data_IF_900441587465
#
_entry.id   IF_900441587465
#
_cell.length_a   1.000
_cell.length_b   1.000
_cell.length_c   1.000
_cell.angle_alpha   90.00
_cell.angle_beta   90.00
_cell.angle_gamma   90.00
#
_symmetry.space_group_name_H-M   'P 1'
#
loop_
_entity.id
_entity.type
_entity.pdbx_description
1 polymer ?
#
# COMPACT_ATOMS: atom_id res chain seq x y z
N UNK A 1 -18.97 6.63 -51.49
CA UNK A 1 -19.87 6.49 -49.98
C UNK A 1 -19.65 4.68 -49.51
N UNK A 2 -18.85 5.49 -48.45
CA UNK A 2 -18.69 4.05 -47.23
C UNK A 2 -18.19 4.86 -46.29
N UNK A 3 -19.19 4.67 -45.25
CA UNK A 3 -18.94 5.47 -43.63
C UNK A 3 -19.16 4.39 -42.81
N UNK A 4 -18.35 4.52 -42.31
CA UNK A 4 -18.35 3.37 -40.69
C UNK A 4 -17.11 2.77 -40.15
N UNK A 5 -16.53 3.27 -38.73
CA UNK A 5 -16.96 4.13 -37.93
C UNK A 5 -16.16 3.48 -36.52
N UNK A 6 -15.00 4.64 -36.49
CA UNK A 6 -13.83 4.12 -35.46
C UNK A 6 -14.69 4.08 -34.42
N UNK A 7 -14.82 3.02 -33.37
CA UNK A 7 -15.61 2.56 -32.10
C UNK A 7 -13.80 3.37 -31.15
N UNK A 8 -14.58 4.46 -30.81
CA UNK A 8 -13.50 4.78 -29.27
C UNK A 8 -13.61 4.78 -28.34
N UNK A 9 -13.09 3.27 -27.81
CA UNK A 9 -13.34 2.69 -26.10
C UNK A 9 -11.48 3.45 -25.97
N UNK A 10 -11.80 4.23 -25.50
CA UNK A 10 -10.47 4.57 -24.46
C UNK A 10 -10.76 4.46 -23.08
N UNK A 11 -11.29 3.54 -22.60
CA UNK A 11 -11.30 3.90 -21.18
C UNK A 11 -9.98 4.19 -20.82
N UNK A 12 -9.53 5.45 -20.52
CA UNK A 12 -8.57 5.62 -19.77
C UNK A 12 -8.65 5.17 -18.28
N UNK A 13 -7.40 3.94 -18.06
CA UNK A 13 -7.28 4.11 -16.95
C UNK A 13 -6.49 5.26 -15.82
N UNK A 14 -7.39 5.94 -15.16
CA UNK A 14 -6.61 6.80 -14.43
C UNK A 14 -6.08 6.52 -13.17
N UNK A 15 -4.44 6.75 -13.20
CA UNK A 15 -3.91 5.84 -12.65
C UNK A 15 -3.88 6.62 -11.13
N UNK A 16 -5.23 5.69 -10.46
CA UNK A 16 -5.07 5.57 -8.87
C UNK A 16 -3.77 5.60 -8.24
N UNK A 17 -3.78 6.30 -7.17
CA UNK A 17 -2.89 6.32 -6.30
C UNK A 17 -3.45 6.26 -4.77
N UNK A 18 -3.21 5.26 -4.12
CA UNK A 18 -3.55 4.51 -2.72
C UNK A 18 -3.67 5.84 -1.73
N UNK A 19 -2.06 6.45 -1.38
CA UNK A 19 -1.46 7.05 -0.86
C UNK A 19 -0.80 8.61 -1.61
N UNK A 20 -1.42 9.69 -1.05
CA UNK A 20 -0.25 11.00 -1.63
C UNK A 20 0.26 11.33 0.14
N UNK A 21 1.86 11.66 -0.87
CA UNK A 21 2.57 12.24 0.65
C UNK A 21 2.97 13.42 0.19
N UNK A 22 2.52 14.30 1.08
CA UNK A 22 3.45 15.80 1.34
C UNK A 22 4.52 16.20 1.67
N UNK A 23 5.54 16.33 1.60
CA UNK A 23 6.64 16.80 2.21
C UNK A 23 7.57 17.45 2.06
N UNK A 24 8.39 18.32 3.02
CA UNK A 24 9.81 19.23 2.72
C UNK A 24 10.63 18.46 1.90
N UNK A 25 11.16 18.11 1.14
CA UNK A 25 12.16 17.44 0.45
C UNK A 25 13.59 17.77 1.00
N UNK A 26 14.01 19.02 1.20
CA UNK A 26 15.15 19.40 1.70
C UNK A 26 15.39 18.78 2.77
N UNK A 27 14.23 19.13 4.14
CA UNK A 27 14.18 18.54 5.48
C UNK A 27 14.48 17.16 5.76
N UNK A 28 14.11 16.37 4.80
CA UNK A 28 13.35 14.65 4.73
C UNK A 28 14.09 13.49 4.14
N UNK A 29 14.27 14.14 3.05
CA UNK A 29 14.83 13.74 1.72
C UNK A 29 15.27 11.83 1.95
N UNK A 30 15.89 11.80 3.08
CA UNK A 30 17.43 11.05 2.85
C UNK A 30 17.12 10.13 4.76
N UNK A 31 16.32 10.92 5.51
CA UNK A 31 16.09 10.17 6.72
C UNK A 31 14.36 9.32 6.48
N UNK A 32 13.64 10.00 7.42
CA UNK A 32 12.40 9.74 7.55
C UNK A 32 11.09 9.03 6.28
N UNK A 33 11.29 9.79 5.20
CA UNK A 33 11.03 9.59 4.05
C UNK A 33 11.16 8.71 3.42
N UNK A 34 12.40 8.83 3.27
CA UNK A 34 12.87 7.63 1.98
C UNK A 34 12.21 5.64 2.98
N UNK A 35 12.55 6.00 4.47
CA UNK A 35 12.30 4.55 5.53
C UNK A 35 10.53 4.27 4.60
N UNK A 36 9.79 5.56 5.05
CA UNK A 36 8.66 5.54 4.90
C UNK A 36 7.97 5.29 3.49
N UNK A 37 8.48 5.60 2.37
CA UNK A 37 8.57 5.13 0.95
C UNK A 37 8.93 3.83 0.44
N UNK A 38 9.88 3.34 1.03
CA UNK A 38 9.96 1.85 1.40
C UNK A 38 9.47 0.78 2.31
N UNK A 39 8.86 1.32 3.26
CA UNK A 39 7.91 0.40 3.94
C UNK A 39 6.51 0.29 3.05
N UNK A 40 5.78 1.76 2.60
CA UNK A 40 4.97 1.27 2.09
C UNK A 40 4.87 0.92 0.78
N UNK A 41 6.14 0.70 0.05
CA UNK A 41 5.77 0.16 -1.52
C UNK A 41 6.62 -1.88 -1.13
N UNK A 42 6.81 -1.97 -0.15
CA UNK A 42 7.40 -3.75 0.24
C UNK A 42 5.66 -4.03 0.85
N UNK A 43 4.81 -3.17 1.00
CA UNK A 43 3.66 -3.90 1.51
C UNK A 43 2.57 -3.46 -0.08
N UNK A 44 2.76 -3.05 -1.33
CA UNK A 44 2.31 -2.87 -2.46
C UNK A 44 1.36 -1.83 -2.83
N UNK A 45 1.65 -0.95 -1.40
CA UNK A 45 0.85 0.53 -1.92
C UNK A 45 1.05 1.27 -2.85
N UNK A 46 0.24 1.97 -4.01
CA UNK A 46 0.64 2.89 -4.84
C UNK A 46 0.98 4.15 -4.12
N UNK A 47 2.11 4.74 -4.07
CA UNK A 47 2.21 6.10 -3.85
C UNK A 47 2.69 7.15 -4.47
N UNK A 48 2.39 8.55 -4.51
CA UNK A 48 2.31 9.46 -5.35
C UNK A 48 3.06 10.20 -4.53
N UNK A 49 4.63 10.82 -4.82
CA UNK A 49 5.96 11.23 -4.11
C UNK A 49 5.69 12.51 -5.15
N UNK A 50 5.53 13.54 -4.37
CA UNK A 50 5.44 14.28 -4.64
C UNK A 50 7.01 15.13 -4.46
N UNK A 51 7.67 14.79 -5.49
CA UNK A 51 9.48 14.76 -5.43
C UNK A 51 9.22 16.32 -6.03
N UNK A 52 9.86 17.47 -5.71
CA UNK A 52 10.11 19.15 -5.55
C UNK A 52 11.19 19.17 -7.14
N UNK A 53 11.01 18.01 -7.80
CA UNK A 53 11.95 18.16 -8.42
C UNK A 53 11.21 18.05 -9.58
N UNK A 54 10.13 18.53 -9.88
CA UNK A 54 8.94 18.89 -11.02
C UNK A 54 8.77 20.45 -10.96
N UNK A 55 9.83 21.08 -11.24
CA UNK A 55 10.13 22.26 -12.16
C UNK A 55 9.34 23.24 -11.54
N UNK A 56 10.03 24.42 -10.80
CA UNK A 56 9.66 25.85 -10.56
C UNK A 56 8.88 26.09 -11.81
N UNK A 57 7.84 26.45 -11.24
CA UNK A 57 6.53 26.90 -11.66
C UNK A 57 5.90 27.90 -10.49
N UNK A 58 4.78 28.87 -11.05
CA UNK A 58 3.94 29.55 -10.48
C UNK A 58 2.82 28.89 -9.83
N UNK A 59 2.66 28.39 -10.27
CA UNK A 59 1.25 27.13 -10.94
C UNK A 59 1.49 26.00 -10.17
N UNK A 60 0.55 25.37 -9.41
CA UNK A 60 0.12 23.77 -8.88
C UNK A 60 0.11 22.94 -10.39
N UNK A 61 0.96 22.23 -10.98
CA UNK A 61 1.02 21.31 -12.18
C UNK A 61 -0.46 20.57 -12.20
N UNK A 62 -1.22 20.93 -13.13
CA UNK A 62 -1.95 19.82 -13.68
C UNK A 62 -2.09 18.58 -13.43
N UNK A 63 -0.84 18.20 -13.18
CA UNK A 63 -0.54 16.33 -12.90
C UNK A 63 -0.71 17.04 -11.39
N UNK A 64 -0.53 17.33 -10.33
CA UNK A 64 -0.50 17.63 -9.33
C UNK A 64 -1.96 17.37 -8.62
N UNK A 65 -2.89 18.28 -9.48
CA UNK A 65 -4.01 18.22 -9.15
C UNK A 65 -4.76 16.89 -9.35
N UNK A 66 -4.72 16.35 -10.40
CA UNK A 66 -4.79 15.37 -10.78
C UNK A 66 -4.32 14.05 -9.61
N UNK A 67 -3.32 13.74 -9.18
CA UNK A 67 -2.80 13.30 -8.27
C UNK A 67 -3.24 13.36 -6.68
N UNK A 68 -3.25 14.32 -6.28
CA UNK A 68 -4.27 14.52 -5.37
C UNK A 68 -5.91 14.08 -5.26
N UNK A 69 -6.66 14.60 -7.02
CA UNK A 69 -7.88 13.75 -7.01
C UNK A 69 -7.70 12.61 -7.12
N UNK A 70 -6.58 11.58 -7.61
CA UNK A 70 -6.50 10.16 -7.72
C UNK A 70 -6.08 9.76 -6.27
N UNK A 71 -6.09 10.00 -5.26
CA UNK A 71 -5.92 9.63 -3.84
C UNK A 71 -6.45 9.56 -2.85
N UNK A 72 -6.67 8.48 -1.76
CA UNK A 72 -7.45 7.99 -1.07
C UNK A 72 -7.07 7.91 0.13
N UNK A 73 -5.77 8.29 0.51
CA UNK A 73 -5.14 8.89 1.77
C UNK A 73 -4.20 9.84 1.31
N UNK A 74 -3.83 10.43 2.33
CA UNK A 74 -3.10 11.43 2.65
C UNK A 74 -2.28 11.40 3.62
N UNK A 75 -0.65 11.40 3.57
CA UNK A 75 0.13 11.92 4.84
C UNK A 75 0.45 12.95 4.33
N UNK A 76 0.60 14.04 5.29
CA UNK A 76 1.50 15.60 5.52
C UNK A 76 2.22 15.37 6.42
N UNK A 77 3.45 15.41 5.91
CA UNK A 77 5.14 15.33 7.19
C UNK A 77 5.42 16.67 7.16
N UNK A 78 4.69 17.07 8.39
CA UNK A 78 5.60 18.72 8.80
C UNK A 78 6.94 18.54 8.74
N UNK A 79 7.36 18.98 8.60
CA UNK A 79 9.49 19.18 9.31
C UNK A 79 9.13 20.74 9.72
N UNK A 80 10.22 21.31 10.43
CA UNK A 80 10.86 22.40 10.81
C UNK A 80 10.53 23.59 9.85
N UNK A 81 10.82 23.37 8.18
CA UNK A 81 10.87 24.65 7.26
C UNK A 81 9.51 24.33 6.45
N UNK A 82 8.75 23.20 6.61
CA UNK A 82 8.21 22.78 5.65
C UNK A 82 7.37 24.34 4.94
N UNK A 83 6.65 25.08 6.26
CA UNK A 83 6.13 26.44 5.90
C UNK A 83 6.97 27.38 4.85
N UNK A 84 8.16 27.38 4.83
CA UNK A 84 9.27 27.82 3.58
C UNK A 84 8.87 27.76 2.18
N UNK A 85 8.52 26.38 2.20
CA UNK A 85 7.82 25.71 1.15
C UNK A 85 6.35 26.59 0.39
N UNK A 86 6.57 27.56 -0.55
CA UNK A 86 5.11 27.66 -1.02
C UNK A 86 4.57 26.93 -1.82
N UNK A 87 4.84 26.09 -2.58
CA UNK A 87 4.65 24.87 -2.95
C UNK A 87 4.40 23.94 -1.93
N UNK A 88 4.66 23.58 -0.69
CA UNK A 88 3.73 22.57 0.26
C UNK A 88 2.73 22.99 0.50
N UNK A 89 2.89 24.57 0.95
CA UNK A 89 1.65 25.76 1.18
C UNK A 89 0.37 25.20 0.44
N UNK A 90 0.68 25.06 -0.88
CA UNK A 90 -0.66 25.05 -1.82
C UNK A 90 -1.07 23.76 -1.96
N UNK A 91 -0.13 22.58 -1.74
CA UNK A 91 -0.66 21.28 -1.54
C UNK A 91 -1.70 21.05 -1.02
N UNK A 92 -0.81 21.46 0.76
CA UNK A 92 -2.02 21.66 2.06
C UNK A 92 -3.08 21.67 2.01
N UNK A 93 -3.29 23.52 1.29
CA UNK A 93 -4.34 24.20 0.73
C UNK A 93 -5.66 23.31 -0.16
N UNK A 94 -4.69 22.85 -0.97
CA UNK A 94 -5.85 22.03 -2.29
C UNK A 94 -5.91 20.72 -1.93
N UNK A 95 -5.23 20.09 -0.35
CA UNK A 95 -5.68 18.95 -0.29
C UNK A 95 -6.63 18.99 0.42
N UNK A 96 -7.09 19.85 1.53
CA UNK A 96 -7.94 20.59 2.91
C UNK A 96 -8.89 21.16 1.88
N UNK A 97 -8.89 21.76 0.27
CA UNK A 97 -10.06 21.80 -0.30
C UNK A 97 -10.70 21.29 -1.03
N UNK A 98 -9.76 19.42 -0.96
CA UNK A 98 -10.66 18.21 -1.39
C UNK A 98 -11.10 17.67 -0.71
N UNK A 99 -12.65 16.91 -1.30
CA UNK A 99 -13.44 16.54 -0.51
C UNK A 99 -13.33 16.23 1.27
N UNK A 100 -14.17 16.30 1.90
CA UNK A 100 -13.80 16.40 3.85
C UNK A 100 -13.94 14.93 3.53
N UNK A 101 -14.38 14.23 3.51
CA UNK A 101 -14.57 12.64 3.79
C UNK A 101 -12.89 12.06 3.29
N UNK A 102 -11.78 12.87 2.75
CA UNK A 102 -10.62 12.37 2.83
C UNK A 102 -9.63 12.06 3.93
N UNK A 103 -9.18 11.22 4.11
CA UNK A 103 -8.53 10.49 5.18
C UNK A 103 -6.96 11.28 5.36
N UNK A 104 -7.38 12.24 5.94
CA UNK A 104 -5.73 13.24 6.10
C UNK A 104 -4.42 12.56 7.37
N UNK A 105 -3.31 11.88 7.30
CA UNK A 105 -2.61 11.76 8.59
C UNK A 105 -1.87 12.77 8.52
N UNK A 106 -1.87 13.93 9.48
CA UNK A 106 -0.42 14.58 9.69
C UNK A 106 0.32 13.67 10.48
N UNK A 107 1.84 14.24 10.07
CA UNK A 107 3.05 13.41 11.11
C UNK A 107 4.19 14.78 11.73
N UNK A 108 4.55 14.59 12.56
CA UNK A 108 4.83 16.04 12.68
C UNK A 108 6.78 15.26 13.21
N UNK A 109 7.17 15.48 11.87
CA UNK A 109 8.93 15.18 11.98
C UNK A 109 9.61 16.31 12.52
N UNK A 110 10.48 15.99 13.59
CA UNK A 110 11.29 16.77 14.69
C UNK A 110 10.54 18.71 14.65
N UNK A 111 9.28 18.52 14.51
CA UNK A 111 8.39 19.77 15.28
C UNK A 111 7.33 19.32 16.33
N UNK A 112 7.60 20.30 16.81
CA UNK A 112 5.93 20.28 17.67
C UNK A 112 4.43 20.85 16.94
N UNK A 113 3.95 20.00 17.45
CA UNK A 113 2.33 19.87 16.19
C UNK A 113 2.08 21.63 17.32
N UNK A 114 2.11 21.82 18.23
CA UNK A 114 1.60 23.70 18.71
C UNK A 114 2.32 24.27 18.04
N UNK A 115 3.74 23.83 17.39
CA UNK A 115 4.62 25.19 16.76
C UNK A 115 3.78 24.93 14.96
N UNK A 116 3.48 23.67 14.42
CA UNK A 116 2.32 23.87 13.58
C UNK A 116 0.68 24.33 13.79
N UNK A 117 0.23 23.88 14.65
CA UNK A 117 -0.85 24.83 15.24
C UNK A 117 -1.14 26.15 15.28
N UNK A 118 -0.05 26.87 15.41
CA UNK A 118 -0.34 28.19 16.75
C UNK A 118 0.86 28.60 15.11
N UNK A 119 1.37 28.43 14.14
CA UNK A 119 2.44 28.82 13.05
C UNK A 119 3.41 29.80 13.63
N UNK A 120 3.74 29.10 14.70
CA UNK A 120 5.08 30.03 15.66
C UNK A 120 6.32 29.57 15.50
N UNK A 121 7.51 30.29 16.16
CA UNK A 121 8.92 30.17 15.32
C UNK A 121 8.90 30.28 13.68
N UNK A 122 9.51 28.75 13.28
CA UNK A 122 9.90 28.87 12.06
C UNK A 122 8.96 29.16 11.32
N UNK A 123 7.73 28.85 10.90
CA UNK A 123 6.00 28.77 10.53
C UNK A 123 6.07 30.14 10.66
N UNK A 124 6.17 31.14 11.82
CA UNK A 124 5.99 32.12 12.00
C UNK A 124 6.94 33.54 11.27
N UNK A 125 8.20 32.91 11.34
CA UNK A 125 9.36 33.79 10.20
C UNK A 125 9.10 33.29 8.91
N UNK A 126 8.54 32.42 8.12
CA UNK A 126 8.25 32.20 6.71
C UNK A 126 6.75 32.92 6.50
N UNK A 127 5.90 32.67 7.46
CA UNK A 127 4.70 33.34 7.17
C UNK A 127 4.70 35.32 7.19
N UNK A 128 5.86 36.03 7.98
CA UNK A 128 5.78 37.18 7.84
C UNK A 128 6.41 37.52 6.62
N UNK A 129 7.63 36.99 5.93
CA UNK A 129 8.06 37.04 4.87
C UNK A 129 7.00 36.99 3.43
N UNK A 130 6.09 36.46 4.05
CA UNK A 130 5.54 36.29 2.75
C UNK A 130 4.08 37.14 2.63
N UNK A 131 3.96 37.62 3.96
CA UNK A 131 2.97 38.96 4.27
C UNK A 131 4.21 39.89 3.92
N UNK A 132 5.16 40.25 4.05
CA UNK A 132 6.36 41.33 3.53
C UNK A 132 6.19 41.49 2.24
N UNK A 133 6.47 40.38 1.57
CA UNK A 133 6.43 39.94 0.27
C UNK A 133 5.04 40.52 -0.59
N UNK A 134 4.25 39.89 0.06
CA UNK A 134 3.03 39.67 -1.14
C UNK A 134 1.85 41.46 -0.50
N UNK A 135 2.52 42.04 0.42
CA UNK A 135 1.58 42.94 1.02
C UNK A 135 0.75 44.06 0.02
N UNK A 136 1.11 44.01 -1.38
CA UNK A 136 0.31 45.03 -2.26
C UNK A 136 -0.50 44.46 -3.36
N UNK A 137 -0.51 42.65 -3.27
CA UNK A 137 -0.92 41.51 -4.15
C UNK A 137 -1.85 40.87 -3.64
N UNK A 138 -3.25 41.36 -3.54
CA UNK A 138 -4.70 41.01 -2.83
C UNK A 138 -4.62 40.01 -2.54
N UNK A 139 -4.29 38.94 -3.71
CA UNK A 139 -4.72 37.74 -4.57
C UNK A 139 -4.00 36.72 -3.67
N UNK A 140 -2.33 37.28 -3.56
CA UNK A 140 -1.38 36.33 -2.76
C UNK A 140 -1.74 36.39 -1.31
N UNK A 141 -2.11 37.81 -0.96
CA UNK A 141 -2.68 37.83 0.27
C UNK A 141 -3.51 36.97 1.02
N UNK A 142 -4.75 36.63 -0.02
CA UNK A 142 -5.69 35.55 0.06
C UNK A 142 -4.89 34.27 0.11
N UNK A 143 -4.44 33.66 -0.50
CA UNK A 143 -3.48 32.93 -0.74
C UNK A 143 -2.76 32.24 0.62
N UNK A 144 -2.14 33.57 1.10
CA UNK A 144 -1.02 33.08 2.60
C UNK A 144 -2.44 32.54 3.26
N UNK A 145 -3.45 33.58 3.49
CA UNK A 145 -4.89 33.04 4.69
C UNK A 145 -4.92 31.77 4.14
N UNK A 146 -5.56 31.60 3.07
CA UNK A 146 -5.89 30.10 2.74
C UNK A 146 -4.73 28.83 2.98
N UNK A 147 -3.15 28.99 3.13
CA UNK A 147 -2.48 28.27 3.98
C UNK A 147 -2.45 28.78 5.60
N UNK A 148 -2.88 29.53 5.76
CA UNK A 148 -2.42 29.46 7.47
C UNK A 148 -3.92 28.64 8.11
N UNK A 149 -4.91 29.02 7.29
CA UNK A 149 -6.39 27.91 7.56
C UNK A 149 -5.90 26.50 7.70
N UNK A 150 -5.73 26.36 6.58
CA UNK A 150 -5.09 24.42 6.09
C UNK A 150 -4.16 24.27 7.08
N UNK A 151 -3.45 25.01 7.06
CA UNK A 151 -1.68 24.47 8.59
C UNK A 151 -2.46 24.05 9.53
N UNK A 152 -3.28 25.10 10.25
CA UNK A 152 -4.26 24.93 11.32
C UNK A 152 -5.33 24.04 11.54
N UNK A 153 -5.75 23.78 10.51
CA UNK A 153 -6.89 22.87 10.32
C UNK A 153 -6.70 21.51 9.98
N UNK A 154 -5.52 20.70 9.25
CA UNK A 154 -4.84 19.59 9.00
C UNK A 154 -3.89 19.41 10.33
N UNK A 155 -3.05 20.15 11.22
CA UNK A 155 -2.44 20.03 12.02
C UNK A 155 -3.13 20.25 13.27
N UNK A 156 -4.33 20.06 13.63
CA UNK A 156 -5.73 20.12 14.11
C UNK A 156 -5.87 18.31 14.03
N UNK A 157 -5.51 17.39 13.28
CA UNK A 157 -6.33 16.32 13.37
C UNK A 157 -5.78 15.56 13.73
N UNK A 158 -5.85 14.05 14.23
CA UNK A 158 -4.77 13.29 15.18
C UNK A 158 -4.25 12.64 14.41
N UNK A 159 -2.80 12.53 14.66
CA UNK A 159 -1.62 12.23 13.78
C UNK A 159 -0.63 11.54 14.52
N UNK A 160 0.92 11.57 14.31
CA UNK A 160 1.72 11.05 14.89
C UNK A 160 2.96 11.67 14.90
N UNK A 161 3.33 12.58 16.47
CA UNK A 161 4.36 12.93 16.87
C UNK A 161 5.29 12.02 17.35
N UNK A 162 6.21 12.18 16.06
CA UNK A 162 7.09 11.24 15.87
C UNK A 162 8.94 11.81 16.53
N UNK A 163 8.78 13.00 17.24
CA UNK A 163 9.64 13.78 18.16
C UNK A 163 10.39 13.06 19.05
N UNK A 164 11.83 12.41 19.01
CA UNK A 164 12.19 11.81 19.86
C UNK A 164 11.73 10.38 20.23
N UNK A 165 11.46 9.54 19.20
CA UNK A 165 10.92 8.08 18.91
C UNK A 165 11.67 7.86 17.85
N UNK A 166 11.75 5.88 18.23
CA UNK A 166 12.04 5.15 17.20
C UNK A 166 11.88 5.31 15.56
N UNK A 167 12.54 5.76 14.55
CA UNK A 167 11.34 6.08 13.29
C UNK A 167 11.16 4.73 12.40
N UNK A 168 11.30 3.68 13.00
CA UNK A 168 11.19 2.44 12.67
C UNK A 168 10.01 1.80 12.80
N UNK A 169 9.58 1.86 14.33
CA UNK A 169 8.31 1.56 14.73
C UNK A 169 7.30 2.30 14.41
N UNK A 170 7.12 3.78 14.41
CA UNK A 170 6.78 4.58 14.10
C UNK A 170 6.18 4.54 12.65
N UNK A 171 7.28 4.15 11.65
CA UNK A 171 6.76 3.41 10.28
C UNK A 171 5.93 2.77 9.95
N UNK A 172 6.20 1.79 10.73
CA UNK A 172 5.53 0.46 10.91
C UNK A 172 3.65 0.55 11.08
N UNK A 173 3.57 1.14 12.39
CA UNK A 173 2.85 1.55 13.11
C UNK A 173 1.75 2.23 11.59
N UNK A 174 2.07 3.72 11.78
CA UNK A 174 2.05 4.13 10.17
C UNK A 174 1.18 3.23 9.02
N UNK A 175 2.28 2.74 8.71
CA UNK A 175 1.40 1.60 7.17
C UNK A 175 0.50 0.73 7.68
N UNK A 176 0.49 0.49 8.47
CA UNK A 176 -0.07 -0.37 9.41
C UNK A 176 -1.84 0.03 9.31
N UNK A 177 -1.72 1.26 10.33
CA UNK A 177 -2.98 2.45 9.88
C UNK A 177 -3.32 2.12 8.34
N UNK A 178 -2.53 2.79 7.34
CA UNK A 178 -2.74 2.91 5.83
C UNK A 178 -3.50 1.54 5.53
N UNK A 179 -3.33 0.53 5.57
CA UNK A 179 -3.87 -0.79 5.21
C UNK A 179 -4.83 -0.96 5.76
N UNK A 180 -5.41 -0.49 7.12
CA UNK A 180 -6.07 -1.08 7.58
C UNK A 180 -7.66 0.20 6.97
N UNK A 181 -7.01 1.52 6.66
CA UNK A 181 -7.63 2.07 5.91
C UNK A 181 -7.98 2.42 4.55
N UNK A 182 -7.09 1.76 3.63
CA UNK A 182 -7.50 1.16 2.38
C UNK A 182 -8.36 0.11 2.41
N UNK A 183 -8.48 -0.84 3.27
CA UNK A 183 -8.59 -1.39 3.53
C UNK A 183 -7.91 -3.22 2.94
N UNK A 184 -8.88 -4.15 2.98
CA UNK A 184 -8.23 -5.11 1.26
C UNK A 184 -8.84 -4.72 0.32
N UNK A 185 -7.42 -4.09 -0.66
CA UNK A 185 -8.03 -4.15 -1.80
C UNK A 185 -8.63 -4.96 -2.67
N UNK A 186 -10.23 -5.36 -2.72
CA UNK A 186 -11.05 -5.82 -2.91
C UNK A 186 -10.27 -5.73 -4.66
N UNK A 187 -9.77 -7.16 -4.87
CA UNK A 187 -9.28 -8.05 -5.80
C UNK A 187 -8.69 -6.92 -7.07
N UNK A 188 -7.44 -7.42 -7.64
CA UNK A 188 -6.81 -7.29 -8.74
C UNK A 188 -7.61 -7.96 -9.97
N UNK A 189 -8.63 -8.61 -9.62
CA UNK A 189 -9.70 -9.54 -10.59
C UNK A 189 -10.84 -7.80 -10.91
N UNK A 190 -11.06 -7.91 -11.96
CA UNK A 190 -12.11 -7.10 -12.71
C UNK A 190 -13.32 -7.36 -11.74
N UNK A 191 -14.12 -6.35 -10.99
CA UNK A 191 -14.99 -6.42 -10.04
C UNK A 191 -16.05 -6.33 -10.77
N UNK A 192 -16.08 -6.12 -12.01
CA UNK A 192 -17.68 -5.91 -13.06
C UNK A 192 -17.91 -7.42 -13.68
N UNK A 193 -16.83 -8.09 -13.61
CA UNK A 193 -16.93 -9.36 -14.52
C UNK A 193 -17.39 -10.92 -13.58
N UNK A 194 -17.38 -10.46 -12.51
CA UNK A 194 -17.75 -11.78 -11.24
C UNK A 194 -18.86 -11.83 -10.49
N UNK A 195 -19.82 -12.30 -11.24
CA UNK A 195 -21.41 -12.40 -10.35
C UNK A 195 -20.71 -13.38 -9.65
N UNK A 196 -21.54 -13.39 -8.17
CA UNK A 196 -21.93 -14.65 -6.91
C UNK A 196 -20.23 -15.05 -6.64
N UNK A 197 -18.93 -14.38 -6.84
CA UNK A 197 -18.13 -14.67 -6.29
C UNK A 197 -17.57 -13.85 -4.52
N UNK A 198 -18.34 -13.41 -4.02
CA UNK A 198 -18.44 -12.43 -2.78
C UNK A 198 -19.31 -13.79 -1.74
N UNK A 199 -20.26 -14.32 -2.37
CA UNK A 199 -21.27 -15.48 -1.85
C UNK A 199 -19.89 -16.30 -1.00
N UNK A 200 -19.18 -17.07 -2.47
CA UNK A 200 -18.08 -18.35 -2.24
C UNK A 200 -17.33 -18.48 -0.92
N UNK A 201 -16.50 -17.03 -1.30
CA UNK A 201 -15.50 -16.14 -0.39
C UNK A 201 -15.37 -16.05 0.72
N UNK A 202 -17.18 -15.42 1.06
CA UNK A 202 -17.54 -15.58 2.45
C UNK A 202 -17.96 -17.30 3.02
N UNK A 203 -18.24 -18.07 2.02
CA UNK A 203 -18.14 -19.46 2.49
C UNK A 203 -17.04 -19.78 3.10
N UNK A 204 -16.04 -19.64 2.21
CA UNK A 204 -14.85 -20.47 2.19
C UNK A 204 -14.04 -19.23 3.46
N UNK A 205 -14.09 -18.18 3.74
CA UNK A 205 -13.59 -17.38 4.92
C UNK A 205 -14.37 -17.93 6.20
N UNK A 206 -15.77 -18.07 6.06
CA UNK A 206 -16.28 -19.22 7.26
C UNK A 206 -15.40 -20.49 7.82
N UNK A 207 -15.34 -20.76 6.55
CA UNK A 207 -15.14 -22.08 6.84
C UNK A 207 -13.37 -22.57 7.35
N UNK A 208 -12.46 -21.52 6.86
CA UNK A 208 -11.13 -21.15 7.81
C UNK A 208 -11.34 -20.72 9.31
N UNK A 209 -12.04 -20.57 9.16
CA UNK A 209 -12.32 -19.92 10.94
C UNK A 209 -10.97 -18.88 11.28
N UNK A 210 -10.94 -17.65 10.82
CA UNK A 210 -9.88 -16.53 11.20
C UNK A 210 -9.87 -16.59 12.61
N UNK A 211 -10.99 -16.87 13.07
CA UNK A 211 -10.28 -16.53 14.66
C UNK A 211 -9.85 -17.71 15.44
N UNK A 212 -10.03 -18.71 14.90
CA UNK A 212 -9.13 -19.97 15.71
C UNK A 212 -7.32 -19.35 16.00
N UNK A 213 -7.11 -20.06 17.44
CA UNK A 213 -5.82 -19.49 17.65
C UNK A 213 -4.89 -20.69 17.30
N UNK A 214 -3.84 -20.88 17.26
CA UNK A 214 -2.81 -21.91 16.78
C UNK A 214 -3.21 -23.17 16.33
N UNK A 215 -3.98 -23.54 15.27
CA UNK A 215 -4.19 -24.68 14.01
C UNK A 215 -3.51 -24.58 12.79
N UNK A 216 -3.61 -25.13 11.83
CA UNK A 216 -2.82 -25.61 10.87
C UNK A 216 -4.39 -25.93 10.07
N UNK A 217 -4.67 -25.56 9.15
CA UNK A 217 -6.07 -26.02 8.01
C UNK A 217 -5.48 -26.06 6.70
N UNK A 218 -5.80 -27.09 6.15
CA UNK A 218 -5.73 -27.03 4.38
C UNK A 218 -7.26 -27.63 3.66
N UNK A 219 -7.24 -26.64 2.95
CA UNK A 219 -8.69 -26.78 2.61
C UNK A 219 -8.71 -27.20 0.88
N UNK A 220 -9.14 -28.05 0.46
CA UNK A 220 -9.14 -28.37 -1.20
C UNK A 220 -10.11 -27.72 -1.86
N UNK A 221 -10.14 -26.85 -2.78
CA UNK A 221 -11.24 -26.38 -3.77
C UNK A 221 -11.28 -27.29 -5.28
N UNK A 222 -11.99 -28.18 -5.35
CA UNK A 222 -12.33 -29.37 -6.07
C UNK A 222 -13.16 -28.91 -7.38
N UNK A 223 -13.31 -29.14 -8.44
CA UNK A 223 -14.83 -28.92 -9.42
C UNK A 223 -14.19 -28.93 -10.70
N UNK A 224 -14.98 -29.19 -11.75
CA UNK A 224 -14.96 -29.12 -13.28
C UNK A 224 -14.21 -27.87 -13.55
N UNK A 225 -13.33 -28.00 -15.23
CA UNK A 225 -12.67 -27.21 -15.63
C UNK A 225 -13.45 -26.02 -15.87
N UNK A 226 -12.72 -24.13 -15.93
CA UNK A 226 -13.90 -23.66 -16.03
C UNK A 226 -15.29 -22.93 -15.09
N UNK A 227 -14.91 -23.80 -13.76
CA UNK A 227 -15.99 -23.15 -13.29
C UNK A 227 -15.49 -22.03 -12.27
N UNK A 228 -14.12 -21.56 -12.49
CA UNK A 228 -13.40 -20.56 -11.81
C UNK A 228 -13.21 -20.56 -10.33
N UNK A 229 -12.31 -22.04 -9.60
CA UNK A 229 -11.65 -22.56 -9.00
C UNK A 229 -10.20 -21.29 -8.62
N UNK A 230 -9.44 -21.17 -9.42
CA UNK A 230 -8.61 -19.92 -9.63
C UNK A 230 -8.64 -18.77 -9.17
N UNK A 231 -9.71 -18.51 -10.27
CA UNK A 231 -10.66 -16.90 -9.45
C UNK A 231 -11.06 -17.20 -8.18
N UNK A 232 -11.44 -17.97 -7.77
CA UNK A 232 -12.04 -18.21 -6.31
C UNK A 232 -10.83 -18.01 -5.03
N UNK A 233 -10.14 -18.87 -5.58
CA UNK A 233 -8.57 -19.47 -4.71
C UNK A 233 -8.42 -17.95 -4.54
N UNK A 234 -7.75 -16.89 -5.79
CA UNK A 234 -7.15 -15.66 -5.84
C UNK A 234 -8.06 -14.80 -5.15
N UNK A 235 -9.61 -14.57 -5.31
CA UNK A 235 -10.31 -13.38 -4.55
C UNK A 235 -10.56 -13.47 -3.31
N UNK A 236 -10.40 -14.84 -2.60
CA UNK A 236 -10.03 -14.84 -0.93
C UNK A 236 -8.94 -14.85 -0.60
N UNK A 237 -7.73 -15.16 -1.59
CA UNK A 237 -5.89 -14.65 -0.83
C UNK A 237 -5.92 -13.23 -0.80
N UNK A 238 -6.80 -12.43 -1.68
CA UNK A 238 -6.36 -10.90 -1.97
C UNK A 238 -6.90 -10.75 -0.74
N UNK A 239 -8.50 -11.16 -0.42
CA UNK A 239 -9.26 -10.88 1.03
C UNK A 239 -8.86 -11.05 2.05
N UNK A 240 -7.75 -11.84 2.52
CA UNK A 240 -7.21 -12.53 3.38
C UNK A 240 -6.11 -12.32 3.91
N UNK A 241 -5.43 -11.87 2.78
CA UNK A 241 -3.61 -12.05 2.65
C UNK A 241 -3.11 -11.47 3.94
N UNK A 242 -3.88 -10.19 3.99
CA UNK A 242 -3.35 -9.26 4.99
C UNK A 242 -2.91 -9.24 6.80
N UNK A 243 -4.15 -10.34 6.76
CA UNK A 243 -3.72 -10.72 8.19
C UNK A 243 -2.95 -11.51 8.82
N UNK A 244 -1.97 -12.27 7.41
CA UNK A 244 -1.07 -13.42 7.75
C UNK A 244 0.43 -12.42 7.63
N UNK A 245 1.15 -13.32 8.41
CA UNK A 245 2.59 -12.26 8.59
C UNK A 245 3.31 -12.96 7.26
N UNK A 246 3.00 -14.15 6.46
CA UNK A 246 3.72 -15.05 5.66
C UNK A 246 2.35 -15.38 4.15
N UNK A 247 2.32 -15.28 3.21
CA UNK A 247 1.79 -14.99 2.29
C UNK A 247 2.14 -15.90 0.93
N UNK A 248 2.07 -16.84 0.18
CA UNK A 248 2.19 -17.10 -1.00
C UNK A 248 1.65 -17.68 -2.00
N UNK A 249 0.93 -17.24 -3.13
CA UNK A 249 0.31 -17.98 -4.04
C UNK A 249 1.41 -18.48 -5.25
N UNK A 250 1.10 -19.66 -5.77
CA UNK A 250 1.71 -20.64 -6.33
C UNK A 250 0.51 -20.71 -7.82
N UNK A 251 0.61 -20.01 -8.56
CA UNK A 251 -0.43 -19.96 -10.19
C UNK A 251 -0.77 -21.36 -10.99
N UNK A 252 0.25 -22.16 -10.86
CA UNK A 252 0.54 -23.14 -11.39
C UNK A 252 1.36 -24.27 -11.08
N UNK A 253 0.85 -25.24 -9.85
CA UNK A 253 2.26 -26.35 -9.24
C UNK A 253 2.34 -26.87 -9.57
N UNK A 254 1.50 -27.50 -11.02
CA UNK A 254 1.91 -29.09 -11.71
C UNK A 254 2.85 -28.38 -12.76
N UNK A 255 3.09 -26.89 -13.41
CA UNK A 255 4.14 -26.96 -14.45
C UNK A 255 5.41 -26.77 -13.46
N UNK A 256 5.31 -26.14 -12.48
CA UNK A 256 6.67 -25.66 -11.85
C UNK A 256 6.80 -26.80 -11.14
N UNK A 257 6.59 -27.88 -10.52
CA UNK A 257 6.73 -29.12 -10.07
C UNK A 257 7.77 -30.03 -10.88
N UNK A 258 6.79 -29.77 -12.37
CA UNK A 258 7.37 -30.77 -13.56
C UNK A 258 7.98 -30.14 -14.05
N UNK A 259 9.11 -28.93 -14.12
CA UNK A 259 10.16 -28.43 -14.56
C UNK A 259 11.09 -28.32 -13.88
N UNK A 260 11.04 -28.02 -12.43
CA UNK A 260 12.11 -28.13 -11.14
C UNK A 260 11.89 -28.99 -9.97
N UNK A 261 11.14 -29.54 -10.13
CA UNK A 261 10.40 -30.34 -8.85
C UNK A 261 10.34 -29.57 -7.82
N UNK A 262 10.35 -30.51 -6.89
CA UNK A 262 10.19 -29.74 -5.35
C UNK A 262 10.92 -28.65 -4.96
N UNK A 263 12.24 -28.57 -5.50
CA UNK A 263 13.16 -26.92 -5.52
C UNK A 263 12.79 -25.95 -5.80
N UNK A 264 12.02 -26.05 -6.99
CA UNK A 264 11.64 -24.30 -7.71
C UNK A 264 10.09 -24.21 -7.09
N UNK A 265 9.09 -24.94 -6.51
CA UNK A 265 8.48 -24.59 -5.49
C UNK A 265 8.95 -24.08 -3.90
N UNK A 266 9.77 -24.54 -3.77
CA UNK A 266 10.11 -24.17 -2.36
C UNK A 266 11.31 -22.96 -2.15
N UNK A 267 11.79 -22.50 -4.04
CA UNK A 267 12.44 -21.44 -3.93
C UNK A 267 11.55 -19.96 -4.50
N UNK A 268 9.84 -20.63 -4.95
CA UNK A 268 8.72 -19.76 -5.39
C UNK A 268 8.43 -19.29 -3.83
N UNK A 269 8.72 -20.24 -2.92
CA UNK A 269 7.50 -19.94 -1.44
C UNK A 269 8.66 -19.10 -0.95
N UNK A 270 9.40 -19.32 -1.00
CA UNK A 270 10.97 -18.72 -0.11
C UNK A 270 11.37 -17.13 -0.39
N UNK A 271 11.23 -17.06 -2.01
CA UNK A 271 11.66 -15.76 -2.92
C UNK A 271 10.17 -14.76 -2.45
N UNK A 272 8.79 -15.28 -2.35
CA UNK A 272 7.50 -14.23 -2.29
C UNK A 272 7.94 -14.14 -0.36
N UNK A 273 8.31 -15.17 0.48
CA UNK A 273 8.67 -14.67 1.52
C UNK A 273 9.48 -13.85 2.06
N UNK A 274 10.63 -14.12 1.37
CA UNK A 274 11.81 -12.82 1.90
C UNK A 274 11.98 -11.23 0.37
N UNK A 275 10.68 -11.47 -0.27
CA UNK A 275 11.00 -10.32 -1.52
C UNK A 275 12.06 -10.15 -1.73
N UNK A 276 12.79 -11.21 -1.89
CA UNK A 276 14.38 -11.17 -2.38
C UNK A 276 13.91 -12.02 -3.73
N UNK A 277 14.84 -11.61 -5.05
CA UNK A 277 14.92 -12.63 -6.18
C UNK A 277 15.86 -13.44 -6.37
N UNK A 278 17.01 -13.33 -5.60
CA UNK A 278 18.38 -14.02 -5.37
C UNK A 278 18.64 -14.71 -4.65
N UNK A 279 17.59 -15.45 -4.34
CA UNK A 279 18.08 -16.68 -3.34
C UNK A 279 18.82 -18.01 -3.04
N UNK A 280 20.41 -18.12 -2.89
CA UNK A 280 21.30 -19.14 -2.99
C UNK A 280 20.54 -20.26 -2.34
N UNK A 281 19.31 -21.05 -3.08
CA UNK A 281 19.38 -22.38 -2.32
C UNK A 281 19.54 -23.15 -3.60
N UNK A 282 20.71 -24.53 -2.83
CA UNK A 282 21.10 -25.04 -4.22
C UNK A 282 20.72 -26.73 -4.10
N UNK A 283 19.49 -26.85 -3.33
CA UNK A 283 19.20 -28.29 -3.21
C UNK A 283 17.40 -28.49 -2.08
N UNK A 284 16.79 -28.97 -2.73
CA UNK A 284 15.58 -29.31 -2.34
C UNK A 284 15.48 -29.92 -0.67
N UNK A 285 16.58 -30.05 0.32
CA UNK A 285 16.69 -30.69 1.65
C UNK A 285 16.80 -29.18 2.50
N UNK A 286 17.74 -28.30 2.10
CA UNK A 286 17.94 -26.70 2.17
C UNK A 286 16.75 -26.39 1.76
N UNK A 287 16.54 -26.17 0.96
CA UNK A 287 14.92 -25.71 0.27
C UNK A 287 13.64 -25.53 1.38
N UNK A 288 13.29 -27.02 1.44
CA UNK A 288 12.49 -27.55 2.77
C UNK A 288 12.93 -27.07 3.97
N UNK A 289 14.01 -27.03 4.64
CA UNK A 289 13.88 -26.46 6.00
C UNK A 289 14.20 -25.19 5.85
N UNK A 290 14.39 -24.50 5.15
CA UNK A 290 14.33 -22.74 4.51
C UNK A 290 12.46 -22.31 4.90
N UNK A 291 11.74 -23.36 3.99
CA UNK A 291 10.76 -23.28 4.54
C UNK A 291 10.16 -23.51 5.86
N UNK A 292 10.08 -24.80 6.40
CA UNK A 292 9.77 -25.10 7.71
C UNK A 292 10.60 -24.78 8.83
N UNK A 293 11.53 -24.02 8.75
CA UNK A 293 11.97 -22.93 9.66
C UNK A 293 11.32 -21.73 10.58
N UNK A 294 10.93 -21.19 8.95
CA UNK A 294 9.99 -19.87 8.78
C UNK A 294 8.12 -20.28 9.27
N UNK A 295 7.89 -21.37 8.42
CA UNK A 295 6.49 -21.32 8.71
C UNK A 295 6.12 -22.27 10.17
N UNK A 296 6.86 -22.66 10.69
CA UNK A 296 6.98 -22.57 12.28
C UNK A 296 6.68 -21.78 13.52
N UNK A 297 7.41 -20.19 12.49
CA UNK A 297 7.73 -18.62 13.46
C UNK A 297 6.62 -17.72 13.06
N UNK A 298 5.38 -17.97 11.99
CA UNK A 298 4.62 -17.25 11.68
C UNK A 298 3.60 -17.63 11.36
N UNK A 299 2.25 -16.77 11.29
CA UNK A 299 0.95 -17.29 10.90
C UNK A 299 1.42 -17.00 9.00
N UNK A 300 0.89 -18.09 8.53
CA UNK A 300 1.31 -18.39 7.47
C UNK A 300 -0.30 -18.32 6.54
N UNK A 301 -0.30 -18.03 5.09
CA UNK A 301 -1.37 -18.55 4.60
C UNK A 301 -0.53 -18.63 3.05
N UNK A 302 -0.84 -19.81 2.37
CA UNK A 302 -0.50 -20.60 1.09
C UNK A 302 -1.55 -20.96 0.30
N UNK A 303 -1.59 -20.83 -0.60
CA UNK A 303 -2.33 -21.19 -2.10
C UNK A 303 -1.73 -21.41 -3.01
N UNK A 304 -2.03 -22.61 -3.16
CA UNK A 304 -1.53 -23.62 -4.59
C UNK A 304 -2.31 -23.97 -5.52
N UNK A 305 -2.35 -23.63 -6.78
CA UNK A 305 -2.90 -23.24 -7.33
C UNK A 305 -2.75 -24.72 -8.58
N UNK A 306 -3.42 -25.29 -9.68
CA UNK A 306 -3.46 -26.43 -10.54
C UNK A 306 -2.64 -27.58 -9.61
N UNK A 307 -3.19 -28.16 -8.58
CA UNK A 307 -2.57 -29.17 -8.03
C UNK A 307 -2.73 -30.38 -8.91
N UNK A 308 -2.45 -31.59 -9.17
CA UNK A 308 -2.19 -32.29 -9.88
C UNK A 308 -1.98 -33.61 -9.63
N UNK A 309 -0.89 -33.71 -8.82
CA UNK A 309 -0.21 -35.04 -8.40
C UNK A 309 0.09 -34.64 -6.40
N UNK A 310 -0.56 -36.08 -5.74
CA UNK A 310 -0.53 -36.12 -4.60
C UNK A 310 1.38 -35.92 -4.02
N UNK A 311 2.41 -35.83 -4.92
CA UNK A 311 3.25 -35.64 -4.26
C UNK A 311 3.77 -34.14 -4.37
N UNK A 312 2.84 -33.24 -4.99
CA UNK A 312 3.26 -32.20 -4.86
C UNK A 312 2.40 -31.30 -3.24
N UNK A 313 2.28 -32.36 -2.73
CA UNK A 313 1.51 -31.57 -1.45
C UNK A 313 2.47 -32.29 -0.42
N UNK A 314 3.23 -33.43 -0.74
CA UNK A 314 4.13 -33.99 0.32
C UNK A 314 5.20 -33.02 0.86
N UNK A 315 5.23 -32.01 -0.21
CA UNK A 315 5.81 -30.61 0.73
C UNK A 315 5.61 -30.15 1.47
N UNK A 316 4.67 -30.56 2.34
CA UNK A 316 3.48 -29.35 3.51
C UNK A 316 3.31 -29.83 3.96
N UNK A 317 3.08 -31.86 4.23
CA UNK A 317 2.81 -32.64 5.05
C UNK A 317 4.39 -33.00 5.63
N UNK A 318 4.76 -32.75 6.63
CA UNK A 318 5.67 -33.44 7.88
C UNK A 318 5.33 -34.79 8.19
N UNK A 319 3.65 -35.58 8.00
CA UNK A 319 3.56 -36.96 8.29
C UNK A 319 2.34 -36.75 6.86
N UNK A 320 2.00 -37.96 6.24
CA UNK A 320 0.94 -38.16 5.56
C UNK A 320 -0.44 -37.59 6.16
N UNK A 321 -1.23 -36.82 4.72
CA UNK A 321 -2.16 -36.76 4.54
C UNK A 321 -2.99 -37.05 3.15
N UNK A 322 -3.84 -38.28 3.75
CA UNK A 322 -4.83 -38.75 3.35
C UNK A 322 -6.04 -37.76 2.27
N UNK A 323 -5.88 -37.75 1.45
CA UNK A 323 -7.06 -37.07 0.67
C UNK A 323 -8.05 -37.72 0.32
N UNK A 324 -9.31 -37.69 0.67
CA UNK A 324 -10.53 -38.80 0.03
C UNK A 324 -10.92 -37.81 -1.14
N UNK A 325 -10.97 -39.05 -2.01
CA UNK A 325 -11.48 -38.19 -3.62
C UNK A 325 -12.99 -37.74 -3.44
#
# INVERSE_FOLDING_TARGET
MTSSSSSSSSSLATDTYDVFVSFRGEDTRNSFIGFLFQALGTKGINVFKDVEDLKKGESIAPELLQAIQASQVFIIVFSENYASSTWCLRELAEIRNCDERRVIIPIFYDVDPSVVRKQSGSYEKAFAEYEKRFREDEVKMEEVQRWRQALTQVANLSGWDIRNKLHCEQIEEIVERIIKILGPKLSRLPKDELVGIEFRVKELTNLLHLESVNDVRVIGISGRDGIGKTTLARALYERISHQYDFRCFIDDMSNIYGDTGSLGVQKQLISQFLNEKNLKIFNAIDGAYWVWNRLHKARALIVLDNVDKGEQLKLFTGTEIYVHA
#
